data_IF_947725281207
#
_entry.id   IF_947725281207
#
_cell.length_a   1.000
_cell.length_b   1.000
_cell.length_c   1.000
_cell.angle_alpha   90.00
_cell.angle_beta   90.00
_cell.angle_gamma   90.00
#
_symmetry.space_group_name_H-M   'P 1'
#
loop_
_entity.id
_entity.type
_entity.pdbx_description
1 polymer ?
#
# COMPACT_ATOMS: atom_id res chain seq x y z
N UNK A 1 9.69 1.36 -11.64
CA UNK A 1 8.63 0.42 -12.35
C UNK A 1 7.90 0.35 -13.42
N UNK A 2 6.97 1.87 -13.90
CA UNK A 2 6.79 2.45 -14.81
C UNK A 2 7.80 1.87 -15.92
N UNK A 3 9.34 2.21 -15.90
CA UNK A 3 10.58 1.96 -16.92
C UNK A 3 10.37 0.43 -17.09
N UNK A 4 9.93 -0.21 -16.22
CA UNK A 4 9.94 -2.06 -17.07
C UNK A 4 8.70 -1.96 -18.41
N UNK A 5 7.84 -0.77 -18.78
CA UNK A 5 6.55 -1.00 -19.76
C UNK A 5 7.01 -1.09 -21.28
N UNK A 6 7.03 -1.88 -21.84
CA UNK A 6 7.04 -1.55 -23.42
C UNK A 6 5.83 -1.22 -23.97
N UNK A 7 6.35 -0.80 -25.21
CA UNK A 7 5.18 -0.05 -25.94
C UNK A 7 3.85 -0.76 -26.02
N UNK A 8 4.22 -2.24 -26.25
CA UNK A 8 2.78 -2.47 -26.24
C UNK A 8 2.26 -2.95 -25.22
N UNK A 9 2.86 -2.69 -24.25
CA UNK A 9 2.06 -2.95 -22.88
C UNK A 9 0.94 -1.69 -22.41
N UNK A 10 1.83 -0.36 -23.01
CA UNK A 10 1.20 1.01 -23.23
C UNK A 10 -0.15 1.12 -23.94
N UNK A 11 0.00 0.43 -25.22
CA UNK A 11 -0.93 0.07 -25.89
C UNK A 11 -2.18 -0.84 -25.34
N UNK A 12 -1.94 -1.51 -24.80
CA UNK A 12 -2.73 -2.89 -24.36
C UNK A 12 -3.53 -2.06 -23.09
N UNK A 13 -2.89 -1.30 -22.47
CA UNK A 13 -3.45 -0.18 -21.25
C UNK A 13 -4.56 0.73 -21.62
N UNK A 14 -3.97 0.93 -22.92
CA UNK A 14 -4.76 2.20 -23.47
C UNK A 14 -5.78 1.47 -23.73
N UNK A 15 -6.30 0.48 -25.07
CA UNK A 15 -7.11 -0.68 -24.83
C UNK A 15 -8.24 -0.47 -23.76
N UNK A 16 -7.84 -1.39 -23.08
CA UNK A 16 -8.38 -1.78 -21.39
C UNK A 16 -9.04 -0.36 -20.78
N UNK A 17 -8.36 1.22 -20.88
CA UNK A 17 -8.94 1.91 -20.36
C UNK A 17 -9.97 2.55 -20.90
N UNK A 18 -9.84 2.39 -22.80
CA UNK A 18 -10.70 2.55 -23.33
C UNK A 18 -12.15 1.73 -23.21
N UNK A 19 -12.15 0.70 -22.66
CA UNK A 19 -13.06 -0.60 -22.27
C UNK A 19 -13.39 0.02 -21.00
N UNK A 20 -12.81 -0.11 -20.04
CA UNK A 20 -13.67 0.26 -18.88
C UNK A 20 -14.28 2.02 -19.25
N UNK A 21 -13.23 3.08 -19.34
CA UNK A 21 -13.76 4.14 -19.38
C UNK A 21 -14.56 4.53 -20.66
N UNK A 22 -14.51 3.86 -21.45
CA UNK A 22 -15.13 4.46 -22.94
C UNK A 22 -14.99 5.53 -23.16
N UNK A 23 -15.91 6.15 -23.85
CA UNK A 23 -16.52 7.98 -24.03
C UNK A 23 -15.98 8.91 -23.13
N UNK A 24 -16.06 8.28 -21.54
CA UNK A 24 -15.78 9.13 -20.64
C UNK A 24 -14.15 9.45 -20.24
N UNK A 25 -13.65 8.09 -20.82
CA UNK A 25 -11.88 8.72 -20.48
C UNK A 25 -11.89 10.57 -20.72
N UNK A 26 -11.89 10.87 -21.50
CA UNK A 26 -11.47 12.51 -21.88
C UNK A 26 -12.13 13.22 -20.23
N UNK A 27 -13.47 13.07 -20.30
CA UNK A 27 -13.59 13.53 -18.78
C UNK A 27 -13.21 13.20 -17.31
N UNK A 28 -12.67 12.09 -16.97
CA UNK A 28 -11.73 11.59 -16.45
C UNK A 28 -10.79 12.21 -16.01
N UNK A 29 -9.85 11.61 -17.56
CA UNK A 29 -8.36 12.98 -17.54
C UNK A 29 -8.63 14.41 -17.19
N UNK A 30 -9.62 14.90 -17.77
CA UNK A 30 -9.76 16.51 -17.33
C UNK A 30 -10.17 17.20 -15.52
N UNK A 31 -11.09 15.62 -15.11
CA UNK A 31 -11.46 16.29 -13.59
C UNK A 31 -10.06 15.70 -12.62
N UNK A 32 -9.06 14.72 -13.33
CA UNK A 32 -7.71 14.59 -12.81
C UNK A 32 -7.01 15.52 -13.18
N UNK A 33 -6.57 15.56 -13.91
CA UNK A 33 -6.02 17.06 -13.97
C UNK A 33 -6.30 18.41 -13.36
N UNK A 34 -7.53 19.13 -13.16
CA UNK A 34 -8.00 19.91 -12.15
C UNK A 34 -7.53 19.69 -11.42
N UNK A 35 -8.48 18.26 -10.37
CA UNK A 35 -7.45 17.49 -8.85
C UNK A 35 -6.17 18.14 -8.84
N UNK A 36 -5.03 17.46 -9.42
CA UNK A 36 -3.84 18.18 -9.68
C UNK A 36 -3.05 19.02 -9.49
N UNK A 37 -4.37 20.15 -10.65
CA UNK A 37 -4.33 21.52 -10.42
C UNK A 37 -4.26 22.11 -9.47
N UNK A 38 -5.60 22.56 -8.88
CA UNK A 38 -5.95 22.44 -7.42
C UNK A 38 -5.15 22.00 -6.39
N UNK A 39 -4.80 20.84 -6.11
CA UNK A 39 -3.64 20.25 -5.07
C UNK A 39 -2.23 21.02 -5.26
N UNK A 40 -1.98 21.62 -6.27
CA UNK A 40 -0.82 22.48 -6.48
C UNK A 40 -1.01 23.91 -5.90
N UNK A 41 -2.28 24.62 -6.34
CA UNK A 41 -2.64 25.67 -6.08
C UNK A 41 -2.46 25.96 -4.47
N UNK A 42 -3.08 24.95 -3.75
CA UNK A 42 -3.19 24.48 -2.73
C UNK A 42 -2.19 24.38 -2.10
N UNK A 43 -1.34 23.60 -2.28
CA UNK A 43 -0.12 22.94 -1.69
C UNK A 43 0.86 24.52 -1.69
N UNK A 44 0.76 25.69 -2.50
CA UNK A 44 1.54 26.67 -2.88
C UNK A 44 0.87 27.47 -2.38
N UNK A 45 -0.67 27.77 -2.17
CA UNK A 45 -0.92 28.74 -0.80
C UNK A 45 -1.04 28.32 0.68
N UNK A 46 -0.78 26.61 0.55
CA UNK A 46 -0.46 26.62 2.24
C UNK A 46 0.94 26.55 2.82
N UNK A 47 1.85 26.36 1.78
CA UNK A 47 2.94 26.99 2.26
C UNK A 47 3.53 28.02 1.83
N UNK A 48 2.66 29.06 1.19
CA UNK A 48 2.98 30.62 1.26
C UNK A 48 2.27 31.52 2.63
N UNK A 49 1.00 30.94 2.90
CA UNK A 49 0.53 31.11 4.04
C UNK A 49 1.48 30.86 5.40
N UNK A 50 1.84 29.38 5.61
CA UNK A 50 2.54 28.94 6.88
C UNK A 50 4.03 29.75 6.34
N UNK A 51 4.96 30.17 5.52
CA UNK A 51 5.80 30.71 5.12
C UNK A 51 5.85 32.46 5.99
N UNK A 52 4.62 33.10 5.56
CA UNK A 52 4.46 33.99 5.77
C UNK A 52 4.38 34.51 7.39
N UNK A 53 3.77 32.89 8.19
CA UNK A 53 3.09 33.35 9.66
C UNK A 53 4.87 32.84 10.42
N UNK A 54 5.37 32.08 9.88
CA UNK A 54 6.60 31.57 10.50
C UNK A 54 7.98 32.56 10.13
N UNK A 55 8.02 33.46 9.42
CA UNK A 55 9.35 34.00 9.01
C UNK A 55 10.33 33.18 8.55
N UNK A 56 10.37 31.75 8.20
CA UNK A 56 11.18 30.67 7.21
C UNK A 56 11.04 30.63 5.94
N UNK A 57 11.51 30.66 5.03
CA UNK A 57 11.36 30.36 3.25
C UNK A 57 11.35 28.97 3.41
N UNK A 58 10.88 28.34 3.43
CA UNK A 58 10.18 26.96 3.29
C UNK A 58 10.16 26.90 1.23
N UNK A 59 11.24 27.04 0.74
CA UNK A 59 11.07 26.67 -0.59
C UNK A 59 11.08 25.06 -1.16
N UNK A 60 9.82 24.90 -1.95
CA UNK A 60 9.25 23.85 -2.25
C UNK A 60 9.71 23.09 -3.39
N UNK A 61 11.14 23.48 -4.00
CA UNK A 61 12.34 22.64 -4.43
C UNK A 61 12.80 21.87 -3.81
N UNK A 62 12.75 21.62 -2.79
CA UNK A 62 13.72 20.36 -1.68
C UNK A 62 12.40 19.73 -0.99
N UNK A 63 11.55 19.08 -1.15
CA UNK A 63 10.37 18.17 -0.55
C UNK A 63 10.84 16.82 -0.56
N UNK A 64 12.22 16.39 -1.19
CA UNK A 64 12.39 14.66 -0.54
C UNK A 64 12.23 14.66 1.19
N UNK A 65 11.26 13.90 1.38
CA UNK A 65 10.43 13.27 2.62
C UNK A 65 11.59 13.39 3.53
N UNK A 66 12.27 12.74 3.37
CA UNK A 66 13.73 12.41 4.11
C UNK A 66 14.37 13.75 4.21
N UNK A 67 14.48 14.93 3.43
CA UNK A 67 15.44 15.83 3.89
C UNK A 67 14.28 16.56 5.22
N UNK A 68 13.16 16.72 4.53
CA UNK A 68 12.20 17.53 5.20
C UNK A 68 11.61 17.08 6.94
N UNK A 69 11.67 16.08 6.84
CA UNK A 69 11.74 15.56 7.86
C UNK A 69 13.07 15.88 9.28
N UNK A 70 13.84 15.63 7.72
CA UNK A 70 15.38 16.09 9.07
C UNK A 70 15.44 17.28 9.32
N UNK A 71 14.92 18.29 8.96
CA UNK A 71 14.93 19.77 8.99
C UNK A 71 14.12 20.10 9.97
N UNK A 72 12.85 19.66 10.38
CA UNK A 72 11.86 20.42 10.68
C UNK A 72 11.24 19.26 12.13
N UNK A 73 11.60 18.11 11.85
CA UNK A 73 10.93 17.02 12.93
C UNK A 73 12.46 16.72 14.42
N UNK A 74 13.38 17.32 13.75
CA UNK A 74 15.14 16.79 14.26
C UNK A 74 15.62 18.30 14.36
N UNK A 75 15.21 18.98 15.59
CA UNK A 75 15.53 19.59 16.51
C UNK A 75 15.55 18.71 17.38
N UNK A 76 16.60 18.73 18.06
CA UNK A 76 17.47 17.38 18.73
C UNK A 76 17.00 16.98 20.77
N UNK A 77 15.97 17.74 20.90
CA UNK A 77 14.85 17.63 21.52
C UNK A 77 13.39 16.54 21.91
N UNK A 78 13.02 16.48 21.25
CA UNK A 78 11.68 15.65 20.27
C UNK A 78 12.38 14.36 19.67
N UNK A 79 13.70 14.00 19.63
CA UNK A 79 14.37 12.74 19.32
C UNK A 79 13.65 11.29 19.77
N UNK A 80 13.83 11.42 21.58
CA UNK A 80 13.58 10.71 22.06
C UNK A 80 12.36 10.35 22.57
N UNK A 81 11.44 11.34 22.66
CA UNK A 81 10.07 11.52 22.82
C UNK A 81 8.78 10.91 21.96
N UNK A 82 9.21 10.99 20.77
CA UNK A 82 8.80 10.20 19.80
C UNK A 82 9.12 9.08 19.10
N UNK A 83 10.60 8.54 19.36
CA UNK A 83 11.08 6.89 18.85
C UNK A 83 10.34 6.56 19.57
N UNK A 84 10.44 6.50 21.11
CA UNK A 84 9.71 5.44 22.33
C UNK A 84 8.18 4.76 21.67
N UNK A 85 6.96 5.85 21.57
CA UNK A 85 5.66 5.02 21.07
C UNK A 85 6.28 4.48 19.64
N UNK A 86 7.29 5.01 19.18
CA UNK A 86 6.64 4.40 17.91
C UNK A 86 7.81 3.17 17.13
N UNK A 87 8.80 2.93 17.84
CA UNK A 87 9.29 1.82 18.49
C UNK A 87 8.14 0.65 18.94
N UNK A 88 7.44 1.20 20.18
CA UNK A 88 6.57 0.20 20.58
C UNK A 88 5.09 -0.27 19.88
N UNK A 89 5.22 0.82 19.35
CA UNK A 89 3.65 1.01 17.76
C UNK A 89 4.27 -0.46 16.72
N UNK A 90 5.74 -0.18 15.98
CA UNK A 90 6.02 -0.93 15.12
C UNK A 90 6.85 -2.42 15.73
N UNK A 91 6.82 -2.24 16.94
CA UNK A 91 6.94 -3.82 17.41
C UNK A 91 5.80 -4.58 17.92
N UNK A 92 5.13 -4.24 18.24
CA UNK A 92 3.64 -4.51 18.68
C UNK A 92 2.83 -4.90 17.28
N UNK A 93 3.17 -4.26 16.16
CA UNK A 93 2.86 -4.73 14.74
C UNK A 93 3.40 -5.46 14.20
N UNK A 94 4.85 -5.71 14.85
CA UNK A 94 5.56 -6.99 13.97
C UNK A 94 5.18 -7.91 14.55
N UNK A 95 5.26 -8.13 15.85
CA UNK A 95 4.57 -9.56 16.65
C UNK A 95 2.99 -10.03 16.18
N UNK A 96 2.17 -8.97 16.83
CA UNK A 96 1.12 -9.25 15.65
C UNK A 96 0.97 -10.17 14.37
N UNK A 97 1.63 -9.47 13.73
CA UNK A 97 1.66 -10.06 11.78
C UNK A 97 2.45 -11.40 11.93
N UNK A 98 3.55 -11.55 13.54
CA UNK A 98 4.51 -12.59 13.17
C UNK A 98 3.54 -13.83 14.20
N UNK A 99 2.41 -13.93 14.97
CA UNK A 99 1.87 -14.37 15.48
C UNK A 99 0.53 -15.05 14.54
N UNK A 100 0.08 -13.98 13.48
CA UNK A 100 -0.83 -14.63 12.61
C UNK A 100 -0.05 -15.27 11.44
N UNK A 101 1.07 -15.66 11.17
CA UNK A 101 1.87 -16.13 10.75
C UNK A 101 1.90 -17.46 10.96
N UNK A 102 2.16 -17.57 12.43
CA UNK A 102 2.56 -18.74 12.81
C UNK A 102 1.20 -19.46 12.56
N UNK A 103 0.04 -18.82 12.97
CA UNK A 103 -1.48 -19.72 12.65
C UNK A 103 -1.78 -20.04 11.69
N UNK A 104 -1.34 -19.07 10.49
CA UNK A 104 -1.46 -19.70 8.89
C UNK A 104 -1.51 -20.95 8.84
N UNK A 105 0.65 -20.70 9.31
CA UNK A 105 1.18 -21.96 9.14
C UNK A 105 0.91 -23.13 9.54
N UNK A 106 0.52 -22.89 11.09
CA UNK A 106 -0.42 -24.19 11.80
C UNK A 106 -1.50 -24.94 11.34
N UNK A 107 -2.36 -23.87 10.52
CA UNK A 107 -3.46 -24.24 10.25
C UNK A 107 -2.87 -24.95 8.68
N UNK A 108 -2.32 -24.28 7.62
CA UNK A 108 -2.08 -24.89 6.63
C UNK A 108 -1.36 -26.42 6.96
N UNK A 109 -0.56 -26.37 7.80
CA UNK A 109 0.06 -27.93 8.40
C UNK A 109 -0.99 -28.57 8.29
N UNK A 110 -1.93 -28.27 9.24
CA UNK A 110 -3.01 -29.31 10.08
C UNK A 110 -3.58 -29.68 8.77
N UNK A 111 -3.92 -28.84 7.82
CA UNK A 111 -5.07 -29.48 6.49
C UNK A 111 -4.16 -30.34 5.18
N UNK A 112 -2.89 -30.13 5.44
CA UNK A 112 -1.88 -30.80 4.79
C UNK A 112 -2.19 -31.90 5.25
N UNK A 113 -1.46 -32.04 6.63
CA UNK A 113 -1.30 -33.73 7.46
C UNK A 113 -2.96 -34.37 7.47
N UNK A 114 -4.18 -33.85 7.34
CA UNK A 114 -5.50 -34.29 7.21
C UNK A 114 -5.79 -34.21 5.43
N UNK A 115 -5.04 -34.20 5.03
CA UNK A 115 -4.64 -34.76 3.17
C UNK A 115 -3.76 -36.30 2.69
N UNK A 116 -3.02 -36.50 3.90
CA UNK A 116 -1.99 -36.87 4.01
C UNK A 116 -2.43 -38.80 5.00
N UNK A 117 -3.56 -38.78 5.55
CA UNK A 117 -4.27 -39.55 6.33
C UNK A 117 -5.21 -40.19 6.68
N UNK A 118 -5.54 -41.05 5.30
CA UNK A 118 -7.15 -41.41 5.07
C UNK A 118 -6.79 -43.31 4.82
N UNK A 119 -6.79 -44.07 6.52
CA UNK A 119 -6.31 -45.39 6.00
C UNK A 119 -7.77 -45.74 5.47
N UNK A 120 -7.28 -46.74 4.39
CA UNK A 120 -8.43 -47.57 3.71
C UNK A 120 -9.57 -48.36 4.83
N UNK A 121 -10.69 -47.96 4.99
CA UNK A 121 -11.31 -48.95 5.84
C UNK A 121 -12.55 -48.36 5.61
N UNK A 122 -13.57 -49.04 5.18
CA UNK A 122 -14.88 -49.46 4.69
C UNK A 122 -15.47 -48.55 3.52
N UNK A 123 -15.10 -49.31 2.32
CA UNK A 123 -15.93 -49.74 1.23
C UNK A 123 -15.64 -51.27 1.01
N UNK A 124 -16.81 -52.47 1.62
CA UNK A 124 -16.47 -53.51 0.73
C UNK A 124 -18.16 -53.54 -0.18
N UNK A 125 -17.97 -53.93 -1.22
CA UNK A 125 -18.91 -54.15 -2.41
C UNK A 125 -19.41 -55.74 -2.69
N UNK A 126 -20.80 -55.60 -1.80
CA UNK A 126 -21.78 -56.88 -2.10
C UNK A 126 -22.83 -56.96 -1.50
N UNK A 127 -23.67 -56.81 -1.89
CA UNK A 127 -24.78 -58.18 -2.86
C UNK A 127 -25.34 -57.56 -4.14
N UNK A 128 -25.87 -58.36 -5.37
CA UNK A 128 -26.28 -57.87 -6.45
C UNK A 128 -27.00 -59.91 -6.24
N UNK A 129 -28.69 -59.58 -6.79
CA UNK A 129 -29.22 -60.54 -6.73
C UNK A 129 -29.17 -61.63 -7.74
N UNK A 130 -29.04 -62.79 -7.59
CA UNK A 130 -30.21 -63.82 -8.73
C UNK A 130 -29.10 -65.04 -8.35
#
# INVERSE_FOLDING_TARGET
>A
MLDNLNWWEIVALLLLALLIFGDRLPNVINDGLRMVRNLRTMARNATGDLSRELGTDIQLEDLHPKAFIRKHLLSEEDEAAIRKPLQGVYDNLRADVTGVHDELKDVAKAVDVRDTGRPASDRAPAPAPR
#
